data_IF_060377537522
#
_entry.id   IF_060377537522
#
_cell.length_a   1.000
_cell.length_b   1.000
_cell.length_c   1.000
_cell.angle_alpha   90.00
_cell.angle_beta   90.00
_cell.angle_gamma   90.00
#
_symmetry.space_group_name_H-M   'P 1'
#
loop_
_entity.id
_entity.type
_entity.pdbx_description
1 polymer ?
#
# COMPACT_ATOMS: atom_id res chain seq x y z
N UNK A 1 -6.19 -0.15 -18.20
CA UNK A 1 -7.28 -0.82 -18.74
C UNK A 1 -6.71 -1.16 -20.07
N UNK A 2 -6.82 -0.57 -20.98
CA UNK A 2 -6.09 -0.31 -22.56
C UNK A 2 -5.59 -1.15 -22.87
N UNK A 3 -4.12 -0.92 -22.12
CA UNK A 3 -3.04 -1.35 -22.46
C UNK A 3 -3.15 -3.23 -21.45
N UNK A 4 -3.55 -3.33 -20.71
CA UNK A 4 -3.51 -4.57 -20.00
C UNK A 4 -4.49 -5.48 -21.22
N UNK A 5 -5.75 -4.98 -21.59
CA UNK A 5 -6.48 -5.32 -22.96
C UNK A 5 -5.73 -6.16 -24.13
N UNK A 6 -4.89 -5.44 -24.77
CA UNK A 6 -3.83 -5.01 -25.83
C UNK A 6 -2.71 -5.96 -25.61
N UNK A 7 -2.79 -6.11 -24.35
CA UNK A 7 -1.24 -6.99 -24.14
C UNK A 7 -1.70 -8.43 -23.38
N UNK A 8 -3.20 -8.51 -23.19
CA UNK A 8 -3.37 -9.80 -23.59
C UNK A 8 -4.25 -10.33 -25.05
N UNK A 9 -4.24 -9.65 -25.03
CA UNK A 9 -4.40 -10.24 -27.07
C UNK A 9 -3.71 -10.83 -27.94
N UNK A 10 -2.22 -9.70 -27.52
CA UNK A 10 -1.16 -9.99 -28.07
C UNK A 10 -0.29 -11.57 -27.77
N UNK A 11 -0.30 -11.95 -26.23
CA UNK A 11 0.39 -12.34 -25.57
C UNK A 11 -0.47 -13.90 -25.76
N UNK A 12 -1.71 -13.80 -25.79
CA UNK A 12 -2.59 -15.37 -26.18
C UNK A 12 -3.02 -15.64 -27.25
N UNK A 13 -3.45 -14.79 -28.05
CA UNK A 13 -3.64 -14.61 -30.10
C UNK A 13 -2.10 -15.05 -30.66
N UNK A 14 -0.73 -14.38 -30.32
CA UNK A 14 0.26 -13.94 -31.47
C UNK A 14 1.04 -15.00 -30.54
N UNK A 15 1.30 -14.92 -29.08
CA UNK A 15 2.84 -15.72 -28.87
C UNK A 15 2.17 -17.13 -28.06
N UNK A 16 0.79 -17.32 -27.92
CA UNK A 16 0.76 -18.49 -27.58
C UNK A 16 0.54 -19.11 -25.68
N UNK A 17 0.80 -17.81 -25.34
CA UNK A 17 0.35 -17.65 -24.12
C UNK A 17 -0.55 -18.34 -23.48
N UNK A 18 -1.39 -19.00 -21.98
CA UNK A 18 -2.36 -19.10 -21.70
C UNK A 18 -2.63 -17.77 -20.26
N UNK A 19 -3.72 -17.29 -20.17
CA UNK A 19 -3.70 -16.60 -19.51
C UNK A 19 -3.31 -16.51 -17.78
N UNK A 20 -3.18 -17.66 -17.56
CA UNK A 20 -2.55 -17.93 -16.03
C UNK A 20 -1.03 -17.92 -15.89
N UNK A 21 -0.46 -17.78 -17.25
CA UNK A 21 0.96 -17.36 -16.86
C UNK A 21 1.26 -15.94 -17.16
N UNK A 22 0.38 -15.34 -17.14
CA UNK A 22 0.23 -13.37 -16.84
C UNK A 22 0.07 -12.95 -16.05
N UNK A 23 0.66 -12.11 -15.41
CA UNK A 23 0.72 -11.38 -14.14
C UNK A 23 -0.03 -9.66 -14.69
N UNK A 24 -0.86 -8.92 -14.55
CA UNK A 24 -0.86 -7.84 -14.76
C UNK A 24 -0.92 -7.01 -13.52
N UNK A 25 0.78 -6.22 -13.80
CA UNK A 25 0.84 -4.96 -12.54
C UNK A 25 -0.12 -3.57 -13.18
N UNK A 26 -1.10 -3.08 -12.84
CA UNK A 26 -1.98 -1.99 -13.15
C UNK A 26 -1.33 -0.25 -12.48
N UNK A 27 0.13 -0.62 -11.45
CA UNK A 27 0.79 0.22 -11.20
C UNK A 27 0.22 1.22 -9.89
N UNK A 28 0.30 0.27 -9.14
CA UNK A 28 0.54 1.34 -7.82
C UNK A 28 1.17 2.28 -7.65
N UNK A 29 0.52 3.43 -7.57
CA UNK A 29 1.58 5.10 -7.47
C UNK A 29 0.70 5.94 -6.31
N UNK A 30 1.85 6.55 -5.94
CA UNK A 30 1.44 7.65 -4.69
C UNK A 30 0.14 7.93 -4.44
N UNK A 31 -0.40 8.43 -3.45
CA UNK A 31 -1.41 8.95 -3.27
C UNK A 31 -1.24 9.61 -2.16
N UNK A 32 -1.79 10.84 -1.20
CA UNK A 32 -1.59 11.93 -0.70
C UNK A 32 -0.62 12.69 -0.65
N UNK A 33 -0.49 13.06 -1.87
CA UNK A 33 0.87 13.60 -2.59
C UNK A 33 0.72 15.37 -2.15
N UNK A 34 -0.76 15.95 -1.97
CA UNK A 34 -0.91 17.20 -1.83
C UNK A 34 -1.11 17.55 -2.83
N UNK A 35 -1.19 17.00 -4.10
CA UNK A 35 -1.64 17.20 -5.43
C UNK A 35 -3.19 16.33 -6.28
N UNK A 36 -4.16 17.15 -6.27
CA UNK A 36 -5.24 16.60 -6.84
C UNK A 36 -5.18 15.75 -7.89
N UNK A 37 -4.38 15.80 -8.54
CA UNK A 37 -4.13 14.48 -9.46
C UNK A 37 -3.73 13.41 -9.37
N UNK A 38 -3.79 13.14 -7.82
CA UNK A 38 -2.96 11.92 -7.39
C UNK A 38 -4.12 11.16 -6.94
N UNK A 39 -4.72 11.97 -5.97
CA UNK A 39 -6.03 11.56 -5.26
C UNK A 39 -6.62 10.16 -5.51
N UNK A 40 -7.22 9.80 -6.93
CA UNK A 40 -7.71 9.40 -7.39
C UNK A 40 -7.28 7.61 -7.58
N UNK A 41 -6.02 7.85 -7.51
CA UNK A 41 -4.76 6.32 -8.31
C UNK A 41 -4.75 5.26 -7.20
N UNK A 42 -5.25 5.47 -5.95
CA UNK A 42 -5.69 4.10 -5.15
C UNK A 42 -7.14 3.71 -5.86
N UNK A 43 -7.97 4.09 -5.84
CA UNK A 43 -9.12 3.75 -6.64
C UNK A 43 -9.26 3.29 -7.86
N UNK A 44 -8.51 4.57 -8.66
CA UNK A 44 -8.29 3.50 -10.20
C UNK A 44 -7.59 2.57 -10.33
N UNK A 45 -6.39 1.92 -9.40
CA UNK A 45 -5.97 0.53 -9.29
C UNK A 45 -6.82 -0.34 -9.15
N UNK A 46 -7.78 -0.05 -8.12
CA UNK A 46 -9.25 -0.92 -7.37
C UNK A 46 -9.99 -1.27 -8.34
N UNK A 47 -10.37 -0.05 -9.04
CA UNK A 47 -11.20 -0.59 -10.48
C UNK A 47 -10.80 -0.98 -11.84
N UNK A 48 -9.72 -0.76 -12.09
CA UNK A 48 -8.62 -1.27 -12.53
C UNK A 48 -8.40 -3.14 -12.90
N UNK A 49 -8.17 -3.41 -11.23
CA UNK A 49 -8.03 -5.12 -11.31
C UNK A 49 -9.38 -5.30 -11.52
N UNK A 50 -10.33 -4.83 -11.18
CA UNK A 50 -12.15 -5.28 -11.67
C UNK A 50 -12.16 -5.85 -12.75
N UNK A 51 -11.83 -4.82 -13.43
CA UNK A 51 -11.71 -4.34 -14.95
C UNK A 51 -10.92 -5.75 -15.70
N UNK A 52 -9.74 -5.92 -15.20
CA UNK A 52 -8.67 -6.95 -15.64
C UNK A 52 -9.22 -8.16 -15.75
N UNK A 53 -9.87 -8.23 -14.52
CA UNK A 53 -9.93 -9.80 -13.85
C UNK A 53 -11.46 -10.23 -14.84
N UNK A 54 -12.50 -8.97 -15.43
CA UNK A 54 -13.63 -9.72 -15.98
C UNK A 54 -13.30 -9.97 -17.69
N UNK A 55 -12.08 -8.95 -17.91
CA UNK A 55 -11.85 -9.05 -19.48
C UNK A 55 -10.79 -9.38 -20.06
N UNK A 56 -10.25 -9.99 -19.22
CA UNK A 56 -8.85 -11.18 -19.30
C UNK A 56 -8.73 -12.07 -18.35
N UNK A 57 -9.61 -13.10 -18.78
CA UNK A 57 -10.04 -14.11 -17.75
C UNK A 57 -8.76 -15.23 -17.86
N UNK A 58 -8.43 -15.52 -16.82
CA UNK A 58 -7.34 -16.97 -16.38
C UNK A 58 -6.05 -15.93 -16.13
N UNK A 59 -6.04 -14.75 -16.11
CA UNK A 59 -4.96 -13.53 -15.42
C UNK A 59 -4.69 -13.45 -14.35
N UNK A 60 -3.98 -13.22 -13.62
CA UNK A 60 -3.61 -12.49 -12.41
C UNK A 60 -3.58 -11.17 -12.35
N UNK A 61 -3.41 -10.36 -11.33
CA UNK A 61 -3.35 -8.78 -11.23
C UNK A 61 -2.15 -8.92 -9.85
N UNK A 62 -1.00 -7.74 -9.94
CA UNK A 62 -0.44 -7.43 -8.73
C UNK A 62 0.34 -6.17 -8.66
N UNK A 63 0.85 -5.69 -7.73
CA UNK A 63 1.13 -4.37 -7.47
C UNK A 63 2.03 -4.05 -6.31
N UNK A 64 3.18 -3.28 -6.72
CA UNK A 64 4.05 -2.77 -5.45
C UNK A 64 3.23 -2.42 -4.51
N UNK A 65 2.80 -2.82 -3.49
CA UNK A 65 1.89 -1.98 -2.80
C UNK A 65 2.82 -0.64 -1.75
N UNK A 66 4.38 -1.00 -1.61
CA UNK A 66 4.75 0.19 -0.96
C UNK A 66 4.97 1.56 -1.16
N UNK A 67 4.35 1.80 -2.49
CA UNK A 67 4.86 2.87 -3.40
C UNK A 67 3.32 3.72 -3.02
N UNK A 68 2.11 3.01 -2.60
CA UNK A 68 0.87 3.79 -2.28
C UNK A 68 1.69 4.74 -0.92
N UNK A 69 1.97 4.47 -0.13
CA UNK A 69 2.47 5.00 0.96
C UNK A 69 3.36 6.06 0.87
N UNK A 70 4.15 6.26 -0.14
CA UNK A 70 5.58 7.01 -0.28
C UNK A 70 5.58 8.16 0.07
N UNK A 71 4.21 9.09 0.51
CA UNK A 71 4.49 10.30 1.24
C UNK A 71 4.42 10.35 2.19
N UNK A 72 4.38 8.96 3.17
CA UNK A 72 4.27 9.07 4.49
C UNK A 72 5.79 8.42 5.53
N UNK A 73 6.58 8.52 4.54
CA UNK A 73 7.71 7.98 5.01
C UNK A 73 8.33 8.45 6.22
N UNK A 74 9.12 7.51 7.31
CA UNK A 74 9.03 7.53 8.39
C UNK A 74 8.21 6.93 9.57
N UNK A 75 7.00 7.46 9.05
CA UNK A 75 5.93 7.23 9.85
C UNK A 75 5.50 5.49 9.27
N UNK A 76 6.10 4.52 9.59
CA UNK A 76 5.88 3.04 9.61
C UNK A 76 4.09 2.49 9.78
N UNK A 77 3.68 3.19 10.60
CA UNK A 77 2.33 2.51 11.91
C UNK A 77 1.48 3.05 11.08
N UNK A 78 1.74 4.21 10.31
CA UNK A 78 0.56 4.40 8.98
C UNK A 78 0.30 4.23 7.70
N UNK A 79 1.94 3.99 7.55
CA UNK A 79 2.08 3.35 5.80
C UNK A 79 1.32 1.92 5.93
N UNK A 80 1.97 0.90 6.96
CA UNK A 80 1.35 -0.54 7.42
C UNK A 80 -0.17 -0.17 7.35
N UNK A 81 -0.82 0.68 8.19
CA UNK A 81 -1.92 0.48 8.12
C UNK A 81 -3.04 0.72 6.62
N UNK A 82 -2.07 1.67 6.06
CA UNK A 82 -2.64 2.25 4.26
C UNK A 82 -2.38 1.18 3.67
N UNK A 83 -1.66 0.34 3.70
CA UNK A 83 -1.53 -0.92 3.08
C UNK A 83 -2.45 -2.06 3.69
N UNK A 84 -3.18 -2.34 4.50
CA UNK A 84 -3.82 -3.21 5.02
C UNK A 84 -5.43 -2.68 4.49
N UNK A 85 -5.22 -1.46 4.41
CA UNK A 85 -6.93 -1.00 3.83
C UNK A 85 -7.29 -0.88 2.90
N UNK A 86 -5.85 -0.75 1.99
CA UNK A 86 -5.95 -0.90 0.72
C UNK A 86 -5.86 -2.22 0.10
N UNK A 87 -5.34 -3.23 0.92
CA UNK A 87 -5.60 -4.86 -0.15
C UNK A 87 -7.12 -5.74 0.94
N UNK A 88 -7.74 -4.71 2.00
CA UNK A 88 -8.83 -5.13 1.99
C UNK A 88 -9.87 -4.57 0.71
N UNK A 89 -9.74 -3.61 0.16
CA UNK A 89 -10.78 -2.96 -1.00
C UNK A 89 -10.36 -3.76 -2.25
N UNK A 90 -9.03 -3.86 -2.24
CA UNK A 90 -8.59 -4.77 -3.46
C UNK A 90 -8.85 -5.84 -3.64
N UNK A 91 -8.71 -7.28 -2.47
CA UNK A 91 -8.44 -8.71 -2.93
C UNK A 91 -9.82 -8.86 -3.27
N UNK A 92 -11.29 -8.52 -2.95
CA UNK A 92 -12.62 -8.30 -3.38
C UNK A 92 -12.86 -8.44 -4.50
N UNK A 93 -12.41 -7.32 -5.29
CA UNK A 93 -12.37 -6.68 -6.55
C UNK A 93 -11.39 -7.40 -7.33
N UNK A 94 -10.34 -8.55 -7.00
CA UNK A 94 -9.51 -9.42 -7.82
C UNK A 94 -7.82 -9.01 -7.95
N UNK A 95 -7.70 -8.09 -6.45
CA UNK A 95 -5.83 -8.52 -6.34
C UNK A 95 -5.51 -9.87 -5.99
N UNK A 96 -5.11 -10.48 -6.51
CA UNK A 96 -4.54 -12.15 -6.52
C UNK A 96 -2.97 -11.99 -5.58
N UNK A 97 -2.46 -10.77 -5.97
CA UNK A 97 -1.04 -10.75 -5.48
C UNK A 97 -0.81 -9.63 -5.61
N UNK A 98 0.21 -9.34 -4.07
CA UNK A 98 0.70 -7.89 -4.27
C UNK A 98 2.11 -7.96 -3.88
N UNK A 99 3.16 -7.25 -4.19
CA UNK A 99 4.43 -7.33 -3.43
C UNK A 99 5.00 -6.00 -1.98
N UNK A 100 4.85 -6.83 -1.15
CA UNK A 100 4.61 -6.55 0.10
C UNK A 100 5.81 -7.01 1.09
N UNK A 101 5.56 -6.28 2.37
CA UNK A 101 6.46 -6.30 3.82
C UNK A 101 5.70 -7.19 4.59
N UNK A 102 5.76 -9.11 4.24
CA UNK A 102 5.00 -9.25 4.79
C UNK A 102 5.03 -9.92 6.48
N UNK A 103 6.32 -9.42 7.37
CA UNK A 103 5.93 -9.01 9.16
C UNK A 103 5.53 -7.70 8.91
N UNK A 104 5.00 -7.02 8.26
CA UNK A 104 4.48 -5.46 8.53
C UNK A 104 3.30 -4.73 7.76
N UNK A 105 2.41 -6.17 8.29
CA UNK A 105 0.08 -5.69 7.71
C UNK A 105 -0.07 -6.19 8.94
N UNK A 106 -0.42 -4.89 9.42
CA UNK A 106 -1.60 -5.34 11.12
C UNK A 106 -3.19 -5.69 10.42
N UNK A 107 -3.64 -6.71 10.98
CA UNK A 107 -5.16 -6.68 10.55
C UNK A 107 -5.81 -5.51 10.46
N UNK A 108 -6.73 -5.26 9.57
CA UNK A 108 -7.82 -4.19 9.15
C UNK A 108 -8.61 -4.42 10.42
N UNK A 109 -8.64 -5.28 10.94
CA UNK A 109 -10.02 -4.93 12.48
C UNK A 109 -9.20 -4.17 13.64
N UNK A 110 -7.99 -4.08 13.25
CA UNK A 110 -7.04 -4.12 14.44
C UNK A 110 -6.65 -3.04 14.47
N UNK A 111 -6.89 -2.12 13.10
CA UNK A 111 -6.14 -0.57 12.74
C UNK A 111 -7.53 0.53 13.97
N UNK A 112 -7.22 1.82 14.34
CA UNK A 112 -7.91 2.21 15.05
C UNK A 112 -9.01 2.99 14.20
N UNK A 113 -10.32 3.11 14.49
CA UNK A 113 -11.43 3.13 13.93
C UNK A 113 -11.04 4.91 13.37
N UNK A 114 -10.62 5.84 13.66
CA UNK A 114 -9.96 6.99 13.28
C UNK A 114 -9.40 7.17 12.34
N UNK A 115 -8.08 6.47 12.43
CA UNK A 115 -7.21 6.12 11.28
C UNK A 115 -7.58 5.37 10.23
N UNK A 116 -8.28 4.20 10.74
CA UNK A 116 -8.78 3.56 9.44
C UNK A 116 -9.96 4.18 8.37
N UNK A 117 -10.65 5.44 9.01
CA UNK A 117 -11.96 6.01 8.59
C UNK A 117 -11.22 7.16 7.41
N UNK A 118 -9.51 7.39 7.99
CA UNK A 118 -8.75 8.14 7.47
C UNK A 118 -8.17 7.87 5.81
N UNK A 119 -7.81 6.86 6.36
CA UNK A 119 -6.89 6.16 5.28
C UNK A 119 -7.69 5.36 4.61
N UNK A 120 -9.30 4.63 4.42
CA UNK A 120 -10.41 4.48 3.49
C UNK A 120 -10.70 5.74 2.22
N UNK A 121 -10.72 6.77 3.47
CA UNK A 121 -11.52 8.36 2.58
C UNK A 121 -9.71 8.62 1.51
N UNK A 122 -9.01 8.64 1.66
CA UNK A 122 -8.00 8.58 0.88
C UNK A 122 -7.38 7.39 -0.42
N UNK A 123 -7.79 6.08 0.12
CA UNK A 123 -7.61 5.24 -0.61
C UNK A 123 -9.18 5.17 -1.47
N UNK A 124 -10.00 5.47 -1.33
CA UNK A 124 -11.27 5.40 -1.89
C UNK A 124 -11.92 6.19 -2.85
N UNK A 125 -10.86 7.53 -2.13
CA UNK A 125 -11.11 8.76 -2.44
C UNK A 125 -12.40 9.34 -2.60
N UNK A 126 -13.33 9.47 -1.70
CA UNK A 126 -14.55 9.16 -1.13
C UNK A 126 -14.99 11.16 -0.88
N UNK A 127 -14.02 11.99 0.08
CA UNK A 127 -14.05 13.13 -0.14
C UNK A 127 -13.32 13.88 -0.46
N UNK A 128 -13.30 14.87 -0.91
CA UNK A 128 -12.67 16.20 -1.14
C UNK A 128 -11.08 16.64 -0.46
N UNK A 129 -11.88 16.54 0.67
CA UNK A 129 -10.83 17.41 2.05
C UNK A 129 -10.14 15.76 2.61
N UNK A 130 -10.10 14.34 2.48
CA UNK A 130 -9.69 13.35 2.57
C UNK A 130 -8.10 13.44 2.86
N UNK A 131 -7.47 13.90 1.69
CA UNK A 131 -6.15 13.90 1.77
C UNK A 131 -5.86 15.30 2.59
N UNK A 132 -6.22 16.30 2.82
CA UNK A 132 -5.52 17.17 3.90
C UNK A 132 -5.50 16.77 5.25
N UNK A 133 -7.05 15.91 5.51
CA UNK A 133 -7.46 15.50 6.84
C UNK A 133 -6.20 14.16 7.40
N UNK A 134 -5.83 13.74 6.37
CA UNK A 134 -4.83 12.55 6.44
C UNK A 134 -3.71 12.79 6.35
N UNK A 135 -3.21 14.26 5.51
CA UNK A 135 -2.13 15.08 5.77
C UNK A 135 -1.61 15.56 7.21
N UNK A 136 -3.00 15.95 7.99
CA UNK A 136 -2.92 17.11 9.41
C UNK A 136 -2.45 15.55 10.58
N UNK A 137 -3.44 14.62 10.27
CA UNK A 137 -3.14 13.73 11.15
C UNK A 137 -2.01 12.80 11.35
N UNK A 138 -1.18 13.14 9.98
CA UNK A 138 0.23 12.81 9.46
C UNK A 138 1.45 13.37 10.62
N UNK A 139 0.95 14.66 10.90
CA UNK A 139 2.02 15.73 11.13
C UNK A 139 1.77 15.60 12.78
N UNK A 140 -0.05 15.60 13.16
CA UNK A 140 0.41 15.14 14.57
C UNK A 140 1.01 13.83 15.28
N UNK A 141 0.95 12.80 14.27
CA UNK A 141 1.69 11.81 14.74
C UNK A 141 3.31 11.85 14.58
N UNK A 142 3.87 12.61 13.44
CA UNK A 142 5.21 12.83 13.71
C UNK A 142 6.04 13.69 15.04
N UNK A 143 4.62 14.69 15.59
CA UNK A 143 5.15 15.65 16.57
C UNK A 143 5.25 14.61 17.82
N UNK A 144 4.06 14.01 17.98
CA UNK A 144 4.06 12.68 19.32
C UNK A 144 5.26 11.73 19.52
N UNK A 145 5.80 11.86 18.11
CA UNK A 145 7.02 10.51 18.04
C UNK A 145 8.24 11.59 18.30
N UNK A 146 8.23 12.63 17.93
CA UNK A 146 9.68 13.43 18.71
C UNK A 146 9.47 14.11 19.95
N UNK A 147 8.19 14.01 20.15
CA UNK A 147 8.05 14.52 21.74
C UNK A 147 8.41 13.13 22.47
N UNK A 148 8.28 11.89 22.11
CA UNK A 148 8.29 10.71 22.73
C UNK A 148 9.96 10.30 22.81
N UNK A 149 10.38 10.80 21.70
CA UNK A 149 11.89 10.72 21.92
C UNK A 149 12.60 11.67 22.62
N UNK A 150 12.30 12.75 22.60
CA UNK A 150 12.62 14.13 23.46
C UNK A 150 12.63 13.85 25.49
N UNK A 151 12.34 12.25 26.02
CA UNK A 151 12.15 12.25 26.75
C UNK A 151 12.93 11.27 27.54
N UNK A 152 13.94 10.53 26.48
CA UNK A 152 14.99 9.29 26.57
C UNK A 152 16.28 9.81 26.56
N UNK A 153 16.65 10.71 27.63
CA UNK A 153 18.20 10.73 27.62
C UNK A 153 18.45 10.65 28.83
N UNK A 154 18.87 9.20 28.87
CA UNK A 154 19.83 8.52 30.07
C UNK A 154 19.57 7.18 30.97
N UNK A 155 19.82 5.99 29.87
CA UNK A 155 20.46 4.74 30.51
C UNK A 155 21.24 4.23 29.82
N UNK A 156 22.72 4.23 30.05
CA UNK A 156 23.72 3.49 29.07
C UNK A 156 23.72 2.25 29.51
N UNK A 157 23.72 1.36 28.13
CA UNK A 157 23.53 0.09 28.94
C UNK A 157 24.88 -0.08 27.67
N UNK A 158 26.16 0.14 27.99
CA UNK A 158 27.46 -0.57 28.27
C UNK A 158 27.16 -2.17 28.55
N UNK A 159 27.37 -2.74 27.35
CA UNK A 159 26.95 -4.33 27.77
C UNK A 159 27.10 -5.37 26.77
N UNK A 160 28.15 -4.88 25.72
CA UNK A 160 28.21 -5.99 24.30
C UNK A 160 29.71 -6.39 24.92
N UNK A 161 29.52 -7.70 25.69
CA UNK A 161 30.59 -9.06 25.52
C UNK A 161 30.03 -10.12 24.74
N UNK A 162 31.08 -9.73 23.68
CA UNK A 162 31.23 -11.37 22.68
C UNK A 162 32.17 -11.95 23.18
N UNK A 163 31.91 -13.39 23.64
CA UNK A 163 32.55 -14.25 23.53
C UNK A 163 32.58 -14.78 22.51
N UNK A 164 33.60 -14.91 21.68
CA UNK A 164 34.20 -16.11 21.10
C UNK A 164 35.33 -16.66 21.48
N UNK A 165 35.50 -17.88 21.99
CA UNK A 165 36.07 -18.91 21.72
C UNK A 165 35.66 -20.45 21.71
N UNK A 166 36.12 -21.69 20.87
CA UNK A 166 36.07 -22.90 20.66
C UNK A 166 36.58 -23.31 21.76
N UNK A 167 35.47 -24.50 21.41
CA UNK A 167 35.97 -26.19 21.46
C UNK A 167 34.91 -26.91 21.16
#
# INVERSE_FOLDING_TARGET
>A
IRICERTYDILTTKCGYMGHDIIFDCNILTIATGMEEHNNYGKDFIDAVEVVRRKCPGCYTSGGLSNLSFSFRGLNELREAMHSVFLYHAIPKGLTMAIVNAGALPIYTDIPDDMRQLLEDVVMNVAPEATEKLLEFASELKDKKAQKGGAGGGSSWTGIAWSAAAC
#
